data_IF_993063839264
#
_entry.id   IF_993063839264
#
_cell.length_a   1.000
_cell.length_b   1.000
_cell.length_c   1.000
_cell.angle_alpha   90.00
_cell.angle_beta   90.00
_cell.angle_gamma   90.00
#
_symmetry.space_group_name_H-M   'P 1'
#
loop_
_entity.id
_entity.type
_entity.pdbx_description
1 polymer ?
#
# COMPACT_ATOMS: atom_id res chain seq x y z
N UNK A 1 20.86 16.69 19.17
CA UNK A 1 21.75 15.54 18.44
C UNK A 1 20.92 15.09 17.79
N UNK A 2 20.44 15.51 16.57
CA UNK A 2 19.51 15.38 15.10
C UNK A 2 19.14 13.91 15.16
N UNK A 3 18.03 13.67 15.53
CA UNK A 3 17.42 12.44 14.95
C UNK A 3 17.33 12.62 13.47
N UNK A 4 17.94 12.61 12.34
CA UNK A 4 17.66 12.29 10.61
C UNK A 4 16.85 10.82 11.02
N UNK A 5 15.28 11.21 11.04
CA UNK A 5 14.77 9.88 10.98
C UNK A 5 15.13 9.69 8.78
N UNK A 6 15.92 8.61 8.73
CA UNK A 6 16.46 7.96 7.57
C UNK A 6 15.03 8.18 6.62
N UNK A 7 15.04 8.82 5.93
CA UNK A 7 13.79 8.63 4.81
C UNK A 7 14.35 7.11 4.52
N UNK A 8 12.58 6.18 4.90
CA UNK A 8 12.89 4.99 4.43
C UNK A 8 12.66 5.11 2.36
N UNK A 9 13.19 4.22 1.93
CA UNK A 9 12.53 4.10 0.50
C UNK A 9 11.78 4.21 -0.13
N UNK A 10 10.41 4.21 0.62
CA UNK A 10 9.49 3.79 0.42
C UNK A 10 8.25 3.22 1.50
N UNK A 11 7.26 3.78 1.77
CA UNK A 11 6.50 3.62 2.92
C UNK A 11 5.26 2.67 2.48
N UNK A 12 5.16 1.86 1.31
CA UNK A 12 3.79 0.92 0.66
C UNK A 12 4.49 0.11 -0.65
N UNK A 13 3.75 -0.75 -0.89
CA UNK A 13 3.66 -1.24 -2.46
C UNK A 13 2.27 -1.09 -2.49
N UNK A 14 1.91 -0.82 -4.28
CA UNK A 14 0.65 -0.64 -4.65
C UNK A 14 0.78 -1.68 -5.81
N UNK A 15 0.04 -2.51 -6.42
CA UNK A 15 -0.13 -3.09 -7.79
C UNK A 15 -1.66 -2.76 -9.05
N UNK A 16 -1.49 -2.27 -10.04
CA UNK A 16 -2.65 -2.50 -10.59
C UNK A 16 -2.45 -3.82 -11.73
N UNK A 17 -3.56 -4.57 -11.78
CA UNK A 17 -3.40 -5.64 -12.33
C UNK A 17 -4.57 -5.33 -13.27
N UNK A 18 -4.30 -5.47 -14.20
CA UNK A 18 -5.39 -5.35 -15.71
C UNK A 18 -5.59 -6.47 -16.03
N UNK A 19 -6.80 -6.51 -16.70
CA UNK A 19 -7.74 -7.00 -17.53
C UNK A 19 -8.45 -6.57 -18.26
N UNK A 20 -8.03 -6.63 -19.40
CA UNK A 20 -8.65 -6.25 -20.93
C UNK A 20 -9.55 -4.96 -20.86
N UNK A 21 -9.06 -3.67 -20.92
CA UNK A 21 -10.20 -2.73 -20.78
C UNK A 21 -9.93 -2.26 -19.23
N UNK A 22 -10.25 -3.77 -18.35
CA UNK A 22 -10.57 -3.52 -16.70
C UNK A 22 -9.61 -3.25 -15.50
N UNK A 23 -9.58 -2.62 -14.67
CA UNK A 23 -8.18 -2.34 -13.24
C UNK A 23 -9.10 -3.12 -12.56
N UNK A 24 -8.02 -3.79 -11.67
CA UNK A 24 -8.89 -4.32 -10.34
C UNK A 24 -8.49 -2.97 -9.32
N UNK A 25 -9.36 -2.50 -8.62
CA UNK A 25 -9.69 -1.93 -7.27
C UNK A 25 -10.07 -2.10 -6.17
N UNK A 26 -9.65 -1.55 -4.95
CA UNK A 26 -10.82 -1.66 -3.45
C UNK A 26 -11.19 -0.68 -3.59
N UNK A 27 -12.03 -0.99 -3.09
CA UNK A 27 -12.80 0.61 -1.92
C UNK A 27 -12.75 0.06 -0.24
N UNK A 28 -12.09 1.11 0.29
CA UNK A 28 -10.96 1.11 1.41
C UNK A 28 -12.28 1.49 2.46
N UNK A 29 -12.04 0.81 3.31
CA UNK A 29 -13.26 0.70 4.82
C UNK A 29 -13.42 2.28 5.00
N UNK A 30 -15.07 2.74 5.08
CA UNK A 30 -15.27 3.69 5.55
C UNK A 30 -15.18 4.47 7.06
N UNK A 31 -13.99 4.48 7.32
CA UNK A 31 -13.33 3.83 8.75
C UNK A 31 -12.85 5.63 9.06
N UNK A 32 -13.15 6.30 10.28
CA UNK A 32 -12.00 7.98 10.42
C UNK A 32 -10.72 7.45 10.62
N UNK A 33 -10.48 6.73 11.43
CA UNK A 33 -8.94 6.25 12.01
C UNK A 33 -7.73 6.16 10.86
N UNK A 34 -8.16 5.39 9.34
CA UNK A 34 -7.58 5.33 8.74
C UNK A 34 -7.51 6.45 7.47
N UNK A 35 -6.17 6.58 6.91
CA UNK A 35 -6.14 7.54 5.80
C UNK A 35 -6.92 7.24 4.64
N UNK A 36 -7.36 8.44 3.43
CA UNK A 36 -8.35 8.09 2.68
C UNK A 36 -9.55 7.34 2.99
N UNK A 37 -10.18 7.53 3.92
CA UNK A 37 -11.68 6.54 3.98
C UNK A 37 -12.67 6.72 2.63
N UNK A 38 -13.04 5.79 2.49
CA UNK A 38 -14.09 5.34 1.31
C UNK A 38 -13.98 5.68 -0.04
N UNK A 39 -12.04 5.91 -0.23
CA UNK A 39 -11.43 5.58 -1.74
C UNK A 39 -11.09 4.78 -1.96
N UNK A 40 -11.28 5.24 -3.65
CA UNK A 40 -11.12 3.61 -4.70
C UNK A 40 -9.11 3.77 -4.54
N UNK A 41 -8.73 2.43 -4.08
CA UNK A 41 -7.43 2.44 -3.98
C UNK A 41 -6.89 0.62 -5.22
N UNK A 42 -5.46 0.72 -5.33
CA UNK A 42 -5.08 -0.05 -5.91
C UNK A 42 -4.71 -1.40 -4.56
N UNK A 43 -4.73 -2.66 -5.01
CA UNK A 43 -4.12 -3.80 -4.20
C UNK A 43 -2.93 -3.26 -3.78
N UNK A 44 -2.42 -4.01 -2.15
CA UNK A 44 -1.28 -3.42 -1.74
C UNK A 44 -1.74 -2.63 -0.41
N UNK A 45 -0.37 -2.47 0.43
CA UNK A 45 -0.36 -1.63 1.24
C UNK A 45 0.48 -1.07 2.30
N UNK A 46 0.49 -1.11 3.15
CA UNK A 46 1.89 -0.28 4.09
C UNK A 46 3.39 -1.49 4.18
N UNK A 47 4.25 -1.08 4.46
CA UNK A 47 5.26 -1.50 4.37
C UNK A 47 5.73 -2.21 6.14
N UNK A 48 5.96 -3.48 6.39
CA UNK A 48 6.00 -4.08 7.88
C UNK A 48 7.76 -4.17 7.50
N UNK A 49 8.35 -3.67 8.74
CA UNK A 49 9.64 -3.93 8.97
C UNK A 49 10.71 -3.45 8.15
N UNK A 50 11.77 -4.25 7.64
CA UNK A 50 12.81 -4.11 6.78
C UNK A 50 12.10 -4.80 5.73
N UNK A 51 11.19 -4.98 5.01
CA UNK A 51 10.44 -5.52 3.98
C UNK A 51 10.80 -4.69 3.03
N UNK A 52 11.31 -5.29 1.47
CA UNK A 52 11.79 -4.61 0.40
C UNK A 52 9.95 -4.50 -0.75
N UNK A 53 9.66 -3.21 -1.61
CA UNK A 53 8.58 -2.99 -2.03
C UNK A 53 8.14 -4.13 -2.61
N UNK A 54 8.73 -5.41 -2.97
CA UNK A 54 7.98 -6.62 -3.04
C UNK A 54 7.82 -7.69 -2.65
N UNK A 55 8.27 -7.42 -1.80
CA UNK A 55 7.86 -9.00 -0.14
C UNK A 55 6.47 -8.02 0.38
N UNK A 56 6.58 -6.66 0.81
CA UNK A 56 5.50 -5.48 0.63
C UNK A 56 4.25 -6.10 -0.19
N UNK A 57 4.63 -6.05 -1.34
CA UNK A 57 3.37 -5.85 -2.18
C UNK A 57 2.83 -7.66 -2.31
N UNK A 58 3.65 -8.60 -1.37
CA UNK A 58 3.43 -9.80 -2.24
C UNK A 58 2.48 -9.84 -0.78
N UNK A 59 3.03 -10.15 0.58
CA UNK A 59 2.29 -10.19 1.38
C UNK A 59 1.02 -9.49 1.02
N UNK A 60 0.74 -8.04 1.21
CA UNK A 60 -0.39 -7.32 1.07
C UNK A 60 -1.35 -7.87 0.03
N UNK A 61 -1.06 -8.51 -1.41
CA UNK A 61 -1.86 -8.84 -1.97
C UNK A 61 -2.49 -9.96 -1.59
N UNK A 62 -1.99 -11.11 -0.94
CA UNK A 62 -2.63 -12.23 -0.19
C UNK A 62 -3.49 -11.99 0.79
N UNK A 63 -2.84 -10.87 1.62
CA UNK A 63 -3.93 -10.72 2.96
C UNK A 63 -5.69 -10.31 2.19
#
# INVERSE_FOLDING_TARGET
MTMSEGFAPFDGAKVAILRVGDVLTLLRDDRPDIPYPAQWDFPGGGREGDETPFETLSREVFE
#
